data_IF_847731104249
#
_entry.id   IF_847731104249
#
_cell.length_a   1.000
_cell.length_b   1.000
_cell.length_c   1.000
_cell.angle_alpha   90.00
_cell.angle_beta   90.00
_cell.angle_gamma   90.00
#
_symmetry.space_group_name_H-M   'P 1'
#
loop_
_entity.id
_entity.type
_entity.pdbx_description
1 polymer ?
#
# COMPACT_ATOMS: atom_id res chain seq x y z
N UNK A 1 -49.37 -11.48 -8.80
CA UNK A 1 -49.19 -12.47 -7.90
C UNK A 1 -48.16 -11.27 -6.86
N UNK A 2 -48.47 -11.25 -5.48
CA UNK A 2 -47.65 -10.26 -4.90
C UNK A 2 -47.26 -11.15 -3.80
N UNK A 3 -45.46 -11.08 -3.90
CA UNK A 3 -44.39 -11.69 -3.10
C UNK A 3 -43.81 -10.88 -1.86
N UNK A 4 -43.96 -11.10 -1.21
CA UNK A 4 -43.94 -10.41 0.16
C UNK A 4 -42.91 -10.06 0.78
N UNK A 5 -42.43 -8.74 1.03
CA UNK A 5 -41.02 -7.96 1.40
C UNK A 5 -40.89 -8.25 2.83
N UNK A 6 -40.36 -9.56 3.19
CA UNK A 6 -39.84 -9.57 4.77
C UNK A 6 -39.28 -8.75 4.87
N UNK A 7 -39.73 -7.75 5.97
CA UNK A 7 -38.80 -7.10 6.55
C UNK A 7 -38.15 -7.77 8.16
N UNK A 8 -37.08 -7.70 7.93
CA UNK A 8 -36.27 -8.88 8.70
C UNK A 8 -36.05 -7.91 9.66
N UNK A 9 -35.83 -7.56 11.21
CA UNK A 9 -34.91 -6.76 12.14
C UNK A 9 -33.32 -7.13 11.88
N UNK A 10 -33.02 -6.34 11.16
CA UNK A 10 -31.50 -6.87 11.20
C UNK A 10 -30.32 -6.37 12.69
N UNK A 11 -30.16 -7.05 13.30
CA UNK A 11 -29.33 -7.37 14.00
C UNK A 11 -27.87 -7.43 13.33
N UNK A 12 -27.01 -6.31 13.70
CA UNK A 12 -25.34 -6.61 12.97
C UNK A 12 -25.08 -7.66 12.41
N UNK A 13 -25.17 -8.22 11.09
CA UNK A 13 -24.89 -9.35 10.70
C UNK A 13 -23.18 -9.74 10.71
N UNK A 14 -23.35 -10.96 11.86
CA UNK A 14 -22.04 -11.33 12.24
C UNK A 14 -20.76 -11.86 11.84
N UNK A 15 -21.78 -12.50 10.46
CA UNK A 15 -20.93 -12.71 8.94
C UNK A 15 -20.73 -12.37 8.40
N UNK A 16 -19.57 -11.77 7.14
CA UNK A 16 -19.64 -10.85 5.98
C UNK A 16 -20.35 -11.34 4.87
N UNK A 17 -21.33 -10.73 4.44
CA UNK A 17 -21.96 -11.57 3.43
C UNK A 17 -21.41 -11.06 1.95
N UNK A 18 -21.45 -11.93 1.05
CA UNK A 18 -21.16 -12.06 0.17
C UNK A 18 -20.74 -10.76 -0.51
N UNK A 19 -22.11 -10.07 -0.73
CA UNK A 19 -22.18 -8.85 -1.45
C UNK A 19 -20.99 -7.59 -0.54
N UNK A 20 -21.18 -7.68 0.62
CA UNK A 20 -20.41 -6.61 1.44
C UNK A 20 -18.84 -6.72 1.04
N UNK A 21 -18.54 -8.12 0.58
CA UNK A 21 -17.05 -8.44 0.23
C UNK A 21 -16.51 -7.74 -1.14
N UNK A 22 -17.63 -7.92 -1.76
CA UNK A 22 -17.44 -7.49 -3.35
C UNK A 22 -17.58 -5.92 -3.07
N UNK A 23 -18.16 -5.37 -2.59
CA UNK A 23 -18.30 -3.92 -2.24
C UNK A 23 -17.12 -2.67 -1.61
N UNK A 24 -16.22 -3.84 -0.90
CA UNK A 24 -15.15 -3.90 0.07
C UNK A 24 -14.22 -3.79 -1.37
N UNK A 25 -13.78 -4.71 -2.01
CA UNK A 25 -12.77 -5.56 -3.50
C UNK A 25 -13.16 -4.73 -4.36
N UNK A 26 -13.79 -3.99 -4.36
CA UNK A 26 -14.42 -2.81 -5.84
C UNK A 26 -13.39 -1.62 -5.51
N UNK A 27 -14.23 -0.80 -4.37
CA UNK A 27 -13.89 -0.04 -3.68
C UNK A 27 -12.24 0.18 -3.13
N UNK A 28 -11.49 -0.90 -2.69
CA UNK A 28 -10.22 -1.20 -3.09
C UNK A 28 -9.07 -1.02 -4.05
N UNK A 29 -10.04 -1.62 -5.28
CA UNK A 29 -9.56 -1.73 -6.81
C UNK A 29 -9.47 -0.42 -7.24
N UNK A 30 -10.41 0.79 -6.74
CA UNK A 30 -10.01 2.29 -7.05
C UNK A 30 -9.49 2.80 -6.65
N UNK A 31 -8.77 2.55 -5.60
CA UNK A 31 -7.54 3.12 -4.58
C UNK A 31 -8.27 3.33 -3.24
N UNK A 32 -9.38 3.09 -3.12
CA UNK A 32 -9.58 3.70 -1.79
C UNK A 32 -9.23 3.23 -0.79
N UNK A 33 -9.17 3.68 0.22
CA UNK A 33 -8.52 3.95 1.71
C UNK A 33 -9.19 2.80 2.18
N UNK A 34 -8.87 2.16 3.12
CA UNK A 34 -9.71 0.51 4.20
C UNK A 34 -11.30 1.23 4.61
N UNK A 35 -10.81 2.93 5.27
CA UNK A 35 -12.30 3.39 5.66
C UNK A 35 -13.15 3.85 4.56
N UNK A 36 -12.69 4.05 3.74
CA UNK A 36 -13.69 4.69 2.63
C UNK A 36 -13.81 3.63 2.10
N UNK A 37 -13.70 2.39 1.61
CA UNK A 37 -14.03 0.90 1.90
C UNK A 37 -14.88 0.37 2.82
N UNK A 38 -15.23 0.30 3.96
CA UNK A 38 -15.83 0.39 5.25
C UNK A 38 -17.00 1.00 4.66
N UNK A 39 -16.95 2.20 4.79
CA UNK A 39 -18.06 3.21 4.73
C UNK A 39 -18.88 3.09 3.46
N UNK A 40 -18.29 2.64 2.13
CA UNK A 40 -19.16 2.27 1.03
C UNK A 40 -20.15 0.57 1.10
N UNK A 41 -18.87 -0.35 1.96
CA UNK A 41 -19.63 -1.41 1.98
C UNK A 41 -20.46 -1.27 3.25
N UNK A 42 -20.88 -0.39 4.06
CA UNK A 42 -21.49 -0.10 5.14
C UNK A 42 -21.60 -1.10 6.18
N UNK A 43 -19.99 -1.45 6.21
CA UNK A 43 -19.48 -1.60 7.53
C UNK A 43 -18.43 -1.13 8.45
N UNK A 44 -18.36 -1.26 9.83
CA UNK A 44 -17.38 -0.93 10.74
C UNK A 44 -15.74 -1.33 10.26
N UNK A 45 -14.86 -0.49 10.98
CA UNK A 45 -13.26 -1.08 10.27
C UNK A 45 -13.06 -1.92 11.30
N UNK A 46 -13.84 -2.28 12.42
CA UNK A 46 -13.41 -3.45 13.33
C UNK A 46 -13.79 -4.62 13.06
N UNK A 47 -15.22 -4.75 12.02
CA UNK A 47 -15.17 -5.69 11.54
C UNK A 47 -14.30 -6.48 10.18
N UNK A 48 -13.60 -5.34 9.37
CA UNK A 48 -12.80 -5.80 8.76
C UNK A 48 -11.46 -6.16 8.78
N UNK A 49 -10.89 -5.53 9.86
CA UNK A 49 -9.63 -6.49 10.49
C UNK A 49 -10.50 -7.73 11.26
N UNK A 50 -11.14 -7.88 12.08
CA UNK A 50 -11.49 -9.04 12.61
C UNK A 50 -11.38 -10.11 11.65
N UNK A 51 -12.18 -9.81 10.18
CA UNK A 51 -12.30 -10.98 9.58
C UNK A 51 -10.66 -11.16 8.73
N UNK A 52 -10.11 -9.88 8.31
CA UNK A 52 -8.89 -10.40 7.79
C UNK A 52 -7.83 -10.94 8.55
N UNK A 53 -8.11 -11.32 10.25
CA UNK A 53 -7.27 -12.07 10.93
C UNK A 53 -7.57 -13.42 10.94
N UNK A 54 -9.35 -13.72 10.48
CA UNK A 54 -9.56 -14.91 10.60
C UNK A 54 -9.55 -16.10 9.75
N UNK A 55 -9.90 -15.09 8.21
CA UNK A 55 -9.65 -15.60 7.48
C UNK A 55 -8.40 -15.07 5.80
N UNK A 56 -7.32 -15.84 5.72
CA UNK A 56 -6.56 -15.29 5.17
C UNK A 56 -6.91 -15.45 3.68
N UNK A 57 -8.19 -16.50 2.92
CA UNK A 57 -8.25 -15.98 1.81
C UNK A 57 -8.78 -14.55 1.23
N UNK A 58 -9.59 -14.43 2.25
CA UNK A 58 -10.24 -12.68 2.45
C UNK A 58 -9.22 -11.76 2.70
N UNK A 59 -7.67 -11.87 3.20
CA UNK A 59 -7.03 -11.04 3.88
C UNK A 59 -6.31 -11.07 2.12
N UNK A 60 -5.42 -11.81 1.82
CA UNK A 60 -5.56 -12.09 0.27
C UNK A 60 -5.93 -11.43 -0.97
N UNK A 61 -7.37 -11.78 -0.93
CA UNK A 61 -8.49 -10.81 -1.78
C UNK A 61 -8.34 -9.14 -1.71
N UNK A 62 -8.59 -8.88 -0.69
CA UNK A 62 -8.13 -7.72 -0.27
C UNK A 62 -7.09 -6.54 -0.54
N UNK A 63 -5.64 -7.30 -0.49
CA UNK A 63 -4.54 -7.21 -1.43
C UNK A 63 -4.14 -6.87 -2.23
N UNK A 64 -4.58 -7.77 -3.03
CA UNK A 64 -4.81 -7.95 -4.53
C UNK A 64 -5.35 -6.83 -4.97
N UNK A 65 -7.10 -6.17 -4.65
CA UNK A 65 -7.46 -5.47 -4.46
C UNK A 65 -6.82 -3.76 -4.74
N UNK A 66 -5.76 -3.84 -3.37
CA UNK A 66 -5.57 -2.73 -3.18
C UNK A 66 -4.35 -2.24 -4.31
N UNK A 67 -3.44 -3.87 -4.78
CA UNK A 67 -2.44 -3.51 -5.36
C UNK A 67 -2.76 -3.31 -7.09
N UNK A 68 -4.40 -3.35 -7.29
CA UNK A 68 -5.09 -3.13 -8.49
C UNK A 68 -4.98 -2.16 -9.26
N UNK A 69 -4.85 -0.78 -8.78
CA UNK A 69 -4.56 0.36 -9.13
C UNK A 69 -2.95 0.81 -9.73
N UNK A 70 -2.71 0.58 -8.60
CA UNK A 70 -1.01 0.44 -9.16
C UNK A 70 -0.61 -0.82 -10.33
N UNK A 71 -0.99 -1.64 -10.31
CA UNK A 71 -1.15 -2.67 -11.54
C UNK A 71 -1.13 -2.10 -12.93
N UNK A 72 -2.46 -1.41 -12.53
CA UNK A 72 -3.14 -0.77 -13.85
C UNK A 72 -2.49 -0.10 -14.16
N UNK A 73 -2.21 1.14 -13.52
CA UNK A 73 -0.85 2.49 -14.10
C UNK A 73 -0.03 1.46 -14.35
N UNK A 74 0.91 0.67 -13.63
CA UNK A 74 1.98 0.00 -14.58
C UNK A 74 1.87 -0.27 -15.83
N UNK A 75 0.42 -1.03 -16.11
CA UNK A 75 0.31 -1.15 -17.39
C UNK A 75 0.13 0.02 -18.23
N UNK A 76 -1.00 0.72 -18.01
CA UNK A 76 -0.92 1.82 -19.12
C UNK A 76 0.64 2.80 -19.51
N UNK A 77 1.36 2.73 -18.51
CA UNK A 77 2.38 3.72 -18.60
C UNK A 77 3.47 2.53 -19.44
N UNK A 78 3.21 0.90 -19.66
CA UNK A 78 4.08 -0.01 -20.73
C UNK A 78 3.33 0.65 -21.73
N UNK A 79 1.69 0.00 -22.42
CA UNK A 79 1.08 0.58 -23.36
C UNK A 79 1.98 1.90 -23.86
N UNK A 80 1.62 3.13 -22.94
CA UNK A 80 1.79 4.36 -23.87
C UNK A 80 3.66 3.80 -23.89
N UNK A 81 4.56 3.17 -23.86
CA UNK A 81 5.73 2.90 -24.15
C UNK A 81 5.98 2.26 -25.46
N UNK A 82 4.82 1.18 -25.43
CA UNK A 82 5.02 0.80 -26.71
C UNK A 82 4.54 1.34 -27.74
N UNK A 83 3.77 2.27 -27.59
CA UNK A 83 2.96 3.36 -28.91
C UNK A 83 3.61 4.37 -28.81
N UNK A 84 5.06 4.33 -28.39
CA UNK A 84 6.26 5.05 -28.70
C UNK A 84 6.21 6.30 -27.89
N UNK A 85 5.49 6.47 -27.01
CA UNK A 85 5.24 7.81 -25.89
C UNK A 85 6.87 8.26 -25.43
N UNK A 86 7.59 9.00 -25.94
CA UNK A 86 9.17 9.43 -25.95
C UNK A 86 8.99 10.16 -24.77
N UNK A 87 8.04 10.70 -23.67
CA UNK A 87 7.57 11.47 -22.60
C UNK A 87 7.77 10.66 -21.95
N UNK A 88 6.65 10.01 -21.79
CA UNK A 88 6.25 8.79 -20.75
C UNK A 88 7.56 7.63 -20.64
N UNK A 89 8.58 7.44 -21.79
CA UNK A 89 9.95 6.61 -21.67
C UNK A 89 10.72 6.99 -20.73
N UNK A 90 11.13 8.09 -21.29
CA UNK A 90 12.06 8.99 -20.83
C UNK A 90 11.58 9.54 -18.55
N UNK A 91 10.52 9.58 -18.39
CA UNK A 91 9.76 9.56 -17.10
C UNK A 91 10.22 8.34 -16.47
N UNK A 92 10.41 7.32 -17.45
CA UNK A 92 10.00 5.79 -16.47
C UNK A 92 11.45 5.65 -16.08
N UNK A 93 12.75 6.09 -17.17
CA UNK A 93 13.93 5.67 -16.99
C UNK A 93 14.36 6.37 -15.91
N UNK A 94 14.34 7.60 -15.56
CA UNK A 94 14.86 8.92 -15.05
C UNK A 94 14.47 7.85 -13.40
N UNK A 95 13.01 7.25 -13.25
CA UNK A 95 12.69 6.93 -11.69
C UNK A 95 13.41 5.31 -11.59
N UNK A 96 13.43 5.01 -12.65
CA UNK A 96 14.13 3.51 -12.22
C UNK A 96 16.07 3.36 -12.30
N UNK A 97 16.42 4.72 -13.24
CA UNK A 97 18.21 4.12 -13.59
C UNK A 97 19.03 5.09 -12.88
N UNK A 98 18.22 6.31 -12.44
CA UNK A 98 18.52 8.10 -11.94
C UNK A 98 18.13 7.97 -10.26
N UNK A 99 17.58 7.43 -10.09
CA UNK A 99 16.74 7.13 -8.51
C UNK A 99 17.59 6.16 -7.58
N UNK A 100 18.54 5.75 -8.22
CA UNK A 100 19.29 4.78 -7.09
C UNK A 100 20.43 5.47 -6.50
N UNK A 101 20.27 5.69 -4.86
CA UNK A 101 20.79 6.08 -3.89
C UNK A 101 22.05 5.87 -4.58
N UNK A 102 23.25 7.20 -4.68
CA UNK A 102 24.15 7.20 -5.00
C UNK A 102 24.91 6.51 -3.82
N UNK A 103 26.19 5.40 -3.49
CA UNK A 103 26.57 5.18 -2.78
C UNK A 103 27.37 6.43 -2.27
N UNK A 104 27.39 7.00 -1.21
CA UNK A 104 28.36 8.20 -0.85
C UNK A 104 29.40 7.49 -0.23
N UNK A 105 30.50 7.39 -0.81
CA UNK A 105 31.53 6.93 -0.07
C UNK A 105 31.88 7.49 0.70
N UNK A 106 31.25 7.38 1.78
CA UNK A 106 31.86 8.07 3.62
C UNK A 106 33.09 7.25 4.17
N UNK A 107 33.80 8.14 3.51
CA UNK A 107 35.46 7.66 4.34
C UNK A 107 35.00 8.51 5.56
N UNK A 108 34.82 7.84 6.39
CA UNK A 108 34.73 8.25 8.34
C UNK A 108 36.34 8.26 8.70
N UNK A 109 36.32 9.79 8.64
CA UNK A 109 38.03 10.43 9.18
C UNK A 109 38.05 9.77 10.60
N UNK A 110 38.36 8.59 10.53
CA UNK A 110 38.66 7.69 12.13
C UNK A 110 39.38 8.38 12.46
N UNK A 111 40.56 9.48 12.03
CA UNK A 111 41.86 9.60 12.52
C UNK A 111 41.95 11.00 13.18
N UNK A 112 40.68 11.68 12.53
CA UNK A 112 40.88 12.60 13.10
C UNK A 112 40.27 12.67 14.64
N UNK A 113 39.20 11.85 14.86
CA UNK A 113 38.49 11.29 16.04
C UNK A 113 39.65 10.90 16.86
N UNK A 114 40.12 9.92 16.81
CA UNK A 114 41.14 9.30 17.11
C UNK A 114 42.57 10.32 17.87
N UNK A 115 42.60 11.39 17.17
CA UNK A 115 43.21 12.31 17.72
C UNK A 115 43.23 12.95 18.43
N UNK A 116 41.88 13.60 18.32
CA UNK A 116 41.14 13.96 19.50
C UNK A 116 41.51 13.43 20.83
N UNK A 117 40.67 12.31 20.96
CA UNK A 117 40.75 11.69 21.83
C UNK A 117 42.28 11.43 22.84
N UNK A 118 43.37 11.12 21.78
CA UNK A 118 44.62 11.18 22.71
C UNK A 118 45.06 12.71 23.06
N UNK A 119 44.63 13.74 22.38
CA UNK A 119 45.06 14.67 23.13
C UNK A 119 44.50 15.84 24.58
N UNK A 120 43.33 15.25 24.60
CA UNK A 120 42.18 14.84 25.53
C UNK A 120 42.53 14.09 27.11
N UNK A 121 43.14 13.01 26.66
CA UNK A 121 43.42 11.98 27.51
C UNK A 121 45.33 12.25 28.12
N UNK A 122 45.80 12.87 27.42
CA UNK A 122 46.84 13.46 28.09
C UNK A 122 47.61 14.67 28.48
N UNK A 123 46.32 15.08 29.60
CA UNK A 123 46.50 16.20 30.26
C UNK A 123 47.12 15.36 32.06
N UNK A 124 48.36 15.98 32.00
CA UNK A 124 49.12 16.48 33.44
C UNK A 124 49.50 15.06 34.00
N UNK A 125 51.09 14.73 33.52
CA UNK A 125 52.02 15.02 34.53
C UNK A 125 52.07 15.74 35.40
#
# INVERSE_FOLDING_TARGET
MPDKTVNKKIGRPTALVPIVVEKLEEALRWGATIEQACAHAKIDRGTYHNHTKKDETFSTRMQYARNYVNLKAKHNVGVAIDEGDLNTSKWQLEKTEYNKPQQANVQVNIANILQKEKEEFNLDE
#
